data_IF_828570245486
#
_entry.id   IF_828570245486
#
_cell.length_a   1.000
_cell.length_b   1.000
_cell.length_c   1.000
_cell.angle_alpha   90.00
_cell.angle_beta   90.00
_cell.angle_gamma   90.00
#
_symmetry.space_group_name_H-M   'P 1'
#
loop_
_entity.id
_entity.type
_entity.pdbx_description
1 polymer ?
#
# COMPACT_ATOMS: atom_id res chain seq x y z
N UNK A 1 23.36 29.75 0.86
CA UNK A 1 23.33 29.07 2.05
C UNK A 1 21.84 30.20 2.37
N UNK A 2 20.97 28.77 2.63
CA UNK A 2 19.80 29.05 3.09
C UNK A 2 19.30 27.92 4.21
N UNK A 3 19.51 28.24 5.46
CA UNK A 3 19.12 27.68 6.36
C UNK A 3 17.72 26.60 6.89
N UNK A 4 17.46 26.11 6.34
CA UNK A 4 16.76 24.90 7.00
C UNK A 4 16.59 24.66 8.05
N UNK A 5 16.20 25.01 9.18
CA UNK A 5 15.98 24.66 10.12
C UNK A 5 15.46 23.35 11.02
N UNK A 6 16.43 22.47 11.52
CA UNK A 6 16.36 20.85 11.31
C UNK A 6 15.78 20.56 12.96
N UNK A 7 14.47 21.60 13.17
CA UNK A 7 14.29 21.55 14.70
C UNK A 7 13.52 19.97 15.09
N UNK A 8 12.98 19.31 14.06
CA UNK A 8 11.97 18.07 14.28
C UNK A 8 12.82 16.69 14.06
N UNK A 9 13.22 15.53 14.72
CA UNK A 9 13.85 14.45 14.51
C UNK A 9 12.69 14.00 13.52
N UNK A 10 12.73 13.46 12.32
CA UNK A 10 12.62 12.53 11.34
C UNK A 10 13.29 11.34 11.36
N UNK A 11 12.54 10.06 11.23
CA UNK A 11 13.08 8.61 11.26
C UNK A 11 11.94 8.07 10.58
N UNK A 12 12.52 6.45 10.30
CA UNK A 12 11.62 5.55 9.64
C UNK A 12 10.51 5.01 10.30
N UNK A 13 9.24 4.41 9.87
CA UNK A 13 8.22 4.19 10.78
C UNK A 13 8.49 3.14 11.31
N UNK A 14 9.59 1.70 10.81
CA UNK A 14 9.70 0.83 11.44
C UNK A 14 11.77 0.62 11.34
N UNK A 15 12.65 0.67 12.43
CA UNK A 15 13.58 0.39 12.02
C UNK A 15 14.02 -0.67 11.01
N UNK A 16 13.39 -1.83 10.56
CA UNK A 16 13.55 -2.56 9.81
C UNK A 16 12.16 -3.53 9.66
N UNK A 17 11.81 -4.02 8.46
CA UNK A 17 10.50 -4.60 8.16
C UNK A 17 8.90 -3.94 8.47
N UNK A 18 8.51 -3.44 7.29
CA UNK A 18 7.07 -2.78 7.36
C UNK A 18 6.34 -3.37 6.58
N UNK A 19 5.42 -3.65 7.40
CA UNK A 19 3.93 -4.43 6.48
C UNK A 19 2.96 -3.57 6.51
N UNK A 20 2.44 -3.11 5.76
CA UNK A 20 1.09 -2.11 5.61
C UNK A 20 0.20 -2.92 6.10
N UNK A 21 -0.82 -2.86 7.76
CA UNK A 21 -2.01 -4.31 7.35
C UNK A 21 -3.08 -3.26 7.24
N UNK A 22 -3.60 -1.62 7.29
CA UNK A 22 -4.51 -0.90 7.38
C UNK A 22 -4.09 0.45 6.69
N UNK A 23 -4.53 0.78 6.13
CA UNK A 23 -4.70 2.27 5.53
C UNK A 23 -5.78 2.68 5.27
N UNK A 24 -6.29 4.07 5.98
CA UNK A 24 -7.02 5.09 6.02
C UNK A 24 -6.68 6.28 5.74
N UNK A 25 -7.86 6.47 4.60
CA UNK A 25 -8.18 8.00 3.79
C UNK A 25 -9.14 8.67 4.28
N UNK A 26 -9.14 10.12 4.51
CA UNK A 26 -10.07 11.07 4.50
C UNK A 26 -11.32 10.43 3.47
N UNK A 27 -12.52 10.24 4.10
CA UNK A 27 -13.62 9.72 3.03
C UNK A 27 -13.56 8.21 2.47
N UNK A 28 -12.55 7.48 3.34
CA UNK A 28 -12.21 6.01 3.12
C UNK A 28 -13.77 5.42 3.91
N UNK A 29 -14.38 4.16 3.58
CA UNK A 29 -15.24 3.33 4.29
C UNK A 29 -14.17 2.83 4.94
N UNK A 30 -14.65 2.06 6.01
CA UNK A 30 -13.90 0.84 7.16
C UNK A 30 -13.72 -0.25 6.17
N UNK A 31 -12.45 -0.89 6.25
CA UNK A 31 -12.15 -2.24 5.79
C UNK A 31 -12.83 -2.82 6.75
N UNK A 32 -13.81 -3.75 6.10
CA UNK A 32 -14.05 -4.86 6.91
C UNK A 32 -13.35 -6.14 6.08
N UNK A 33 -12.92 -6.81 6.70
CA UNK A 33 -12.06 -7.66 6.48
C UNK A 33 -13.05 -9.02 5.98
N UNK A 34 -13.56 -9.94 5.06
CA UNK A 34 -14.11 -10.86 4.82
C UNK A 34 -14.34 -11.93 6.01
N UNK A 35 -15.61 -12.87 6.03
CA UNK A 35 -15.93 -13.23 7.46
C UNK A 35 -14.80 -14.66 7.63
N UNK A 36 -14.60 -14.87 8.36
CA UNK A 36 -13.11 -15.58 8.92
C UNK A 36 -12.11 -15.26 8.16
N UNK A 37 -11.66 -14.12 8.06
CA UNK A 37 -10.48 -13.59 7.43
C UNK A 37 -9.72 -13.17 8.84
N UNK A 38 -8.53 -12.87 9.40
CA UNK A 38 -7.68 -12.34 10.34
C UNK A 38 -6.18 -12.02 10.09
N UNK A 39 -5.76 -11.28 10.98
CA UNK A 39 -4.36 -10.88 10.33
C UNK A 39 -3.53 -11.35 12.02
N UNK A 40 -2.48 -12.28 11.98
CA UNK A 40 -1.92 -12.70 12.79
C UNK A 40 -0.90 -11.28 13.39
N UNK A 41 -1.15 -11.44 15.02
CA UNK A 41 0.05 -11.00 15.26
C UNK A 41 0.56 -10.90 16.55
N UNK A 42 1.49 -10.49 17.10
CA UNK A 42 1.70 -11.00 18.54
C UNK A 42 3.00 -12.32 18.59
N UNK A 43 2.76 -13.18 19.95
CA UNK A 43 3.47 -13.97 20.23
C UNK A 43 4.67 -15.14 19.18
N UNK A 44 4.57 -15.76 18.16
CA UNK A 44 5.26 -16.17 17.29
C UNK A 44 4.96 -15.83 15.84
N UNK A 45 4.23 -14.33 15.67
CA UNK A 45 3.82 -14.56 14.27
C UNK A 45 5.41 -13.53 14.11
N UNK A 46 5.73 -13.19 12.85
CA UNK A 46 6.33 -11.84 12.37
C UNK A 46 6.11 -10.62 13.11
N UNK A 47 4.90 -10.31 13.61
CA UNK A 47 4.18 -8.64 13.67
C UNK A 47 3.90 -8.80 15.01
N UNK A 48 5.20 -8.41 15.70
CA UNK A 48 5.70 -7.74 17.16
C UNK A 48 4.89 -6.54 17.05
N UNK A 49 4.89 -5.67 17.00
CA UNK A 49 4.71 -4.37 16.78
C UNK A 49 3.12 -3.67 16.22
N UNK A 50 2.34 -2.97 16.47
CA UNK A 50 1.79 -1.77 15.85
C UNK A 50 2.24 -0.23 16.10
N UNK A 51 2.58 0.11 14.56
CA UNK A 51 2.64 1.51 14.30
C UNK A 51 1.85 1.80 14.00
N UNK A 52 0.94 3.42 14.39
CA UNK A 52 0.05 4.01 13.87
C UNK A 52 0.66 5.15 12.79
N UNK A 53 1.04 5.80 11.91
CA UNK A 53 0.96 6.76 11.31
C UNK A 53 -0.22 7.67 11.03
N UNK A 54 -0.19 8.85 11.60
CA UNK A 54 -1.13 9.58 11.37
C UNK A 54 -0.86 11.27 10.15
N UNK A 55 -1.54 11.51 9.39
CA UNK A 55 -1.51 12.76 8.61
C UNK A 55 -2.20 13.69 8.16
N UNK A 56 -1.53 14.65 9.06
CA UNK A 56 -1.89 15.88 9.07
C UNK A 56 -1.69 16.67 7.88
N UNK A 57 -2.95 17.09 7.72
CA UNK A 57 -3.23 17.75 6.17
C UNK A 57 -3.02 19.21 6.29
N UNK A 58 -3.80 19.69 7.60
CA UNK A 58 -4.36 20.95 7.99
C UNK A 58 -3.36 20.84 9.67
N UNK A 59 -2.72 21.72 9.89
CA UNK A 59 -2.23 22.07 11.41
C UNK A 59 -2.71 23.37 12.20
N UNK A 60 -3.45 24.03 11.34
CA UNK A 60 -3.84 25.42 11.82
C UNK A 60 -4.53 25.01 13.34
N UNK A 61 -5.17 23.91 13.30
CA UNK A 61 -6.23 23.87 14.63
C UNK A 61 -4.71 23.86 16.09
N UNK A 62 -3.82 22.96 15.48
CA UNK A 62 -2.80 23.13 16.64
C UNK A 62 -1.81 23.83 17.15
N UNK A 63 -1.92 25.15 16.43
CA UNK A 63 -0.98 26.21 16.37
C UNK A 63 -1.62 27.17 17.44
N UNK A 64 -1.06 28.16 17.74
CA UNK A 64 -0.82 29.23 18.78
C UNK A 64 -1.97 30.23 17.63
N UNK A 65 -3.27 30.66 18.40
CA UNK A 65 -3.63 30.66 19.70
C UNK A 65 -4.31 29.40 20.28
N UNK A 66 -4.90 28.51 18.83
CA UNK A 66 -5.76 27.23 19.10
C UNK A 66 -5.34 25.99 20.09
N UNK A 67 -3.94 26.10 20.11
CA UNK A 67 -2.95 25.14 20.41
C UNK A 67 -4.35 23.72 21.11
N UNK A 68 -4.99 22.83 19.92
CA UNK A 68 -5.53 22.27 20.22
C UNK A 68 -4.49 21.02 20.48
N UNK A 69 -5.15 19.56 21.14
CA UNK A 69 -4.77 18.25 21.16
C UNK A 69 -5.23 17.57 20.15
N UNK A 70 -5.15 16.52 20.26
CA UNK A 70 -5.24 15.41 18.86
C UNK A 70 -5.60 14.01 19.58
N UNK A 71 -6.25 12.93 19.63
CA UNK A 71 -6.22 11.75 19.86
C UNK A 71 -6.24 10.58 18.70
N UNK A 72 -6.38 11.01 17.46
CA UNK A 72 -6.78 10.28 16.60
C UNK A 72 -5.81 8.99 16.41
N UNK A 73 -6.50 7.88 16.09
CA UNK A 73 -6.24 6.59 16.15
C UNK A 73 -7.06 5.39 15.90
N UNK A 74 -6.83 4.44 16.13
CA UNK A 74 -7.49 3.02 15.38
C UNK A 74 -7.88 1.94 16.57
N UNK A 75 -8.94 1.39 16.81
CA UNK A 75 -9.69 0.70 17.66
C UNK A 75 -9.79 -0.48 16.90
N UNK A 76 -8.68 -1.49 17.44
CA UNK A 76 -8.32 -2.98 16.48
C UNK A 76 -9.20 -4.05 17.64
N UNK A 77 -10.14 -4.69 16.68
CA UNK A 77 -11.01 -5.63 17.27
C UNK A 77 -9.81 -6.91 17.09
N UNK A 78 -9.99 -7.53 18.38
CA UNK A 78 -8.78 -8.49 18.71
C UNK A 78 -8.99 -9.67 19.25
N UNK A 79 -9.11 -11.22 18.85
CA UNK A 79 -9.09 -12.49 18.98
C UNK A 79 -8.51 -13.41 18.90
N UNK A 80 -8.32 -14.00 20.45
CA UNK A 80 -7.40 -15.83 20.25
C UNK A 80 -7.78 -16.93 19.47
N UNK A 81 -9.49 -16.56 19.46
CA UNK A 81 -9.57 -18.00 18.16
C UNK A 81 -8.79 -17.67 16.81
N UNK A 82 -8.76 -18.76 16.64
CA UNK A 82 -8.00 -18.74 14.62
C UNK A 82 -9.38 -18.73 13.80
N UNK A 83 -8.66 -18.07 12.84
CA UNK A 83 -9.85 -17.60 11.79
C UNK A 83 -9.89 -19.16 10.71
N UNK A 84 -10.00 -19.38 10.21
CA UNK A 84 -9.73 -20.29 8.75
C UNK A 84 -8.60 -19.77 8.07
N UNK A 85 -9.15 -18.91 7.50
CA UNK A 85 -7.85 -17.79 6.90
C UNK A 85 -7.25 -16.71 7.38
N UNK A 86 -6.36 -16.43 6.85
CA UNK A 86 -4.94 -15.68 7.50
C UNK A 86 -5.09 -14.31 6.15
N UNK A 87 -5.11 -13.49 6.55
CA UNK A 87 -5.12 -12.00 5.81
C UNK A 87 -3.24 -11.62 5.56
N UNK A 88 -2.68 -11.07 4.52
CA UNK A 88 -1.69 -10.38 4.25
C UNK A 88 -1.31 -9.52 3.36
N UNK A 89 -0.24 -9.12 3.05
CA UNK A 89 -0.33 -8.10 2.24
C UNK A 89 0.73 -8.62 1.05
N UNK A 90 0.64 -9.11 -0.30
CA UNK A 90 1.98 -9.26 -1.21
C UNK A 90 1.65 -7.36 -1.60
N UNK A 91 3.10 -6.89 -1.60
CA UNK A 91 3.63 -5.76 -1.93
C UNK A 91 4.54 -5.97 -3.67
N UNK A 92 4.21 -5.03 -4.48
CA UNK A 92 4.60 -5.09 -5.59
C UNK A 92 5.24 -3.80 -6.01
N UNK A 93 6.90 -3.74 -6.02
CA UNK A 93 7.31 -2.98 -5.86
C UNK A 93 8.26 -2.74 -6.99
N UNK A 94 8.82 -0.96 -7.70
CA UNK A 94 9.54 -0.62 -8.76
C UNK A 94 10.44 0.66 -8.87
N UNK A 95 11.09 0.83 -8.64
CA UNK A 95 12.36 2.24 -9.25
C UNK A 95 12.10 2.14 -10.24
N UNK A 96 12.95 3.40 -10.60
CA UNK A 96 13.16 4.07 -11.77
C UNK A 96 13.51 5.80 -11.84
N UNK A 97 13.57 6.03 -12.93
CA UNK A 97 13.84 7.78 -13.75
C UNK A 97 12.67 8.01 -14.52
N UNK A 98 12.29 9.35 -14.45
CA UNK A 98 11.47 9.69 -15.21
C UNK A 98 11.75 10.94 -15.86
N UNK A 99 12.46 10.61 -17.44
CA UNK A 99 12.81 11.52 -17.45
C UNK A 99 11.52 13.09 -18.27
N UNK A 100 12.05 14.20 -17.78
CA UNK A 100 11.69 15.61 -18.32
C UNK A 100 10.57 15.12 -19.56
N UNK A 101 9.38 15.79 -19.30
CA UNK A 101 8.04 16.02 -20.72
C UNK A 101 7.95 14.44 -21.42
N UNK A 102 7.89 13.75 -20.31
CA UNK A 102 7.52 12.60 -20.79
C UNK A 102 6.76 11.15 -19.97
N UNK A 103 6.36 10.24 -20.66
CA UNK A 103 5.61 9.36 -20.05
C UNK A 103 6.63 7.97 -20.17
N UNK A 104 6.48 7.64 -18.77
CA UNK A 104 7.44 6.53 -18.33
C UNK A 104 5.94 5.08 -17.52
N UNK A 105 6.64 4.12 -18.09
CA UNK A 105 6.13 2.67 -17.45
C UNK A 105 6.98 2.13 -17.05
N UNK A 106 6.79 2.18 -15.11
CA UNK A 106 7.83 0.69 -14.62
C UNK A 106 6.55 -0.29 -14.14
N UNK A 107 7.14 -1.53 -14.24
CA UNK A 107 6.88 -2.90 -14.19
C UNK A 107 7.53 -3.46 -13.67
N UNK A 108 6.86 -4.47 -12.92
CA UNK A 108 7.47 -5.29 -11.96
C UNK A 108 6.42 -6.69 -12.09
N UNK A 109 7.01 -7.86 -12.25
CA UNK A 109 6.40 -9.22 -12.63
C UNK A 109 6.97 -10.18 -11.88
N UNK A 110 6.58 -11.09 -11.08
CA UNK A 110 7.38 -11.90 -10.10
C UNK A 110 6.04 -13.36 -10.36
N UNK A 111 7.50 -14.42 -10.31
CA UNK A 111 6.64 -15.67 -10.15
C UNK A 111 6.09 -16.13 -8.84
N UNK A 112 4.96 -16.58 -8.88
CA UNK A 112 4.84 -16.76 -7.05
C UNK A 112 5.24 -18.51 -6.51
N UNK A 113 5.69 -18.30 -6.04
CA UNK A 113 7.00 -19.62 -5.38
C UNK A 113 6.28 -20.73 -5.07
N UNK A 114 7.22 -21.63 -5.39
CA UNK A 114 6.89 -23.41 -5.89
C UNK A 114 6.27 -23.97 -4.75
N UNK A 115 5.51 -22.90 -3.79
CA UNK A 115 4.48 -23.89 -2.67
C UNK A 115 2.90 -24.43 -3.07
N UNK A 116 3.21 -25.80 -3.29
CA UNK A 116 1.73 -25.90 -3.78
C UNK A 116 0.18 -25.94 -2.41
N UNK A 117 0.57 -25.78 -1.34
CA UNK A 117 -0.03 -25.50 -0.36
C UNK A 117 -0.41 -23.62 0.01
N UNK A 118 -0.04 -23.05 -0.96
CA UNK A 118 -0.22 -21.68 -0.38
C UNK A 118 -1.17 -21.01 -2.12
N UNK A 119 -2.70 -20.50 -1.60
CA UNK A 119 -3.80 -20.07 -2.80
C UNK A 119 -3.76 -18.58 -2.10
N UNK A 120 -4.37 -17.55 -2.83
CA UNK A 120 -4.14 -16.67 -2.39
C UNK A 120 -5.30 -16.16 -2.72
N UNK A 121 -6.43 -15.24 -2.57
CA UNK A 121 -7.80 -14.61 -2.67
C UNK A 121 -7.53 -13.01 -2.92
N UNK A 122 -7.01 -12.02 -3.84
CA UNK A 122 -7.11 -10.88 -3.73
C UNK A 122 -8.71 -10.39 -3.14
N UNK A 123 -9.04 -9.59 -2.56
CA UNK A 123 -10.52 -9.19 -2.15
C UNK A 123 -10.18 -7.91 -2.12
N UNK A 124 -8.82 -6.57 -1.68
CA UNK A 124 -8.32 -5.38 -2.19
C UNK A 124 -7.04 -5.28 -2.40
N UNK A 125 -7.08 -4.03 -2.99
CA UNK A 125 -5.73 -3.48 -3.33
C UNK A 125 -5.51 -2.30 -2.97
N UNK A 126 -4.52 -1.77 -2.67
CA UNK A 126 -3.95 -0.18 -2.81
C UNK A 126 -2.88 -0.11 -3.84
N UNK A 127 -3.62 1.16 -4.25
CA UNK A 127 -2.10 1.68 -5.23
C UNK A 127 -1.50 3.11 -4.61
N UNK A 128 -0.10 3.15 -4.70
CA UNK A 128 0.85 4.51 -4.18
C UNK A 128 1.50 4.70 -5.01
N UNK A 129 1.68 6.36 -5.16
CA UNK A 129 2.74 6.82 -5.87
C UNK A 129 2.99 8.00 -5.42
N UNK A 130 3.57 8.63 -6.01
CA UNK A 130 4.17 10.10 -5.34
C UNK A 130 3.35 11.14 -6.96
N UNK A 131 3.20 12.12 -6.96
CA UNK A 131 2.56 13.40 -7.59
C UNK A 131 2.33 12.93 -8.97
N UNK A 132 3.26 12.42 -9.68
CA UNK A 132 3.61 11.82 -11.16
C UNK A 132 2.65 10.60 -11.53
N UNK A 133 2.33 9.71 -10.87
CA UNK A 133 1.12 8.94 -10.53
C UNK A 133 0.09 8.90 -11.64
N UNK A 134 -0.25 8.76 -12.48
CA UNK A 134 -1.93 8.25 -13.42
C UNK A 134 -2.67 7.20 -13.11
N UNK A 135 -1.94 5.91 -13.57
CA UNK A 135 -2.59 4.97 -13.09
C UNK A 135 -1.41 3.47 -12.79
N UNK A 136 -2.09 3.08 -11.60
CA UNK A 136 -1.41 1.61 -11.26
C UNK A 136 -2.45 0.78 -11.26
N UNK A 137 -1.99 -0.68 -11.87
CA UNK A 137 -2.49 -1.78 -12.55
C UNK A 137 -1.99 -2.50 -12.05
N UNK A 138 -2.50 -3.85 -11.64
CA UNK A 138 -1.98 -5.42 -11.08
C UNK A 138 -2.94 -6.30 -11.64
N UNK A 139 -2.03 -7.26 -12.00
CA UNK A 139 -2.64 -8.51 -12.74
C UNK A 139 -1.98 -9.90 -12.43
N UNK A 140 -2.93 -11.01 -12.57
CA UNK A 140 -2.17 -12.41 -12.49
C UNK A 140 -2.64 -12.89 -14.09
N UNK A 141 -1.14 -13.11 -14.40
CA UNK A 141 -0.79 -13.85 -15.50
C UNK A 141 -0.80 -15.63 -15.36
N UNK A 142 -1.51 -16.29 -16.23
CA UNK A 142 -1.97 -17.82 -15.79
C UNK A 142 -2.03 -18.22 -17.04
N UNK A 143 -0.94 -19.15 -18.17
CA UNK A 143 -1.21 -19.54 -19.28
C UNK A 143 -1.51 -18.49 -20.54
N UNK A 144 -0.60 -17.39 -20.49
CA UNK A 144 -0.57 -15.80 -21.39
C UNK A 144 -1.93 -14.91 -20.88
N UNK A 145 -2.85 -15.53 -19.99
CA UNK A 145 -4.39 -15.03 -19.57
C UNK A 145 -3.85 -13.89 -18.71
N UNK A 146 -4.22 -12.42 -18.90
CA UNK A 146 -3.97 -11.31 -18.13
C UNK A 146 -5.43 -11.51 -17.62
N UNK A 147 -5.69 -11.26 -16.24
CA UNK A 147 -6.69 -11.25 -15.08
C UNK A 147 -6.41 -10.21 -14.22
N UNK A 148 -7.09 -9.15 -14.43
CA UNK A 148 -7.32 -7.82 -13.64
C UNK A 148 -7.59 -7.99 -11.92
N UNK A 149 -6.24 -7.61 -11.05
CA UNK A 149 -6.60 -7.30 -9.61
C UNK A 149 -7.37 -6.70 -9.18
N UNK A 150 -6.76 -5.17 -9.74
CA UNK A 150 -7.04 -4.17 -9.64
C UNK A 150 -6.33 -2.98 -10.18
N UNK A 151 -7.22 -1.78 -10.45
CA UNK A 151 -6.59 -0.57 -11.30
C UNK A 151 -7.30 0.80 -10.47
N UNK A 152 -6.39 1.85 -10.42
CA UNK A 152 -6.62 2.84 -9.73
C UNK A 152 -5.62 3.98 -9.93
N UNK A 153 -6.01 5.41 -10.27
CA UNK A 153 -5.60 6.68 -10.27
C UNK A 153 -4.33 6.80 -8.61
N UNK A 154 -3.39 6.64 -8.52
CA UNK A 154 -2.96 7.04 -7.47
C UNK A 154 -3.15 8.14 -6.40
N UNK A 155 -3.76 9.18 -7.21
CA UNK A 155 -3.19 10.53 -6.88
C UNK A 155 -4.98 10.57 -5.89
N UNK A 156 -6.04 9.29 -6.11
CA UNK A 156 -7.29 9.61 -5.65
C UNK A 156 -6.70 8.96 -4.06
N UNK A 157 -7.37 8.68 -2.87
CA UNK A 157 -7.66 8.29 -1.44
C UNK A 157 -6.88 7.17 -1.30
N UNK A 158 -5.65 7.09 -0.90
CA UNK A 158 -4.97 6.18 -0.80
C UNK A 158 -5.44 4.94 0.14
N UNK A 159 -6.39 4.33 0.11
CA UNK A 159 -7.36 2.96 1.04
C UNK A 159 -7.04 1.94 -0.22
N UNK A 160 -7.15 0.76 0.98
CA UNK A 160 -7.38 -0.43 0.13
C UNK A 160 -9.09 -0.21 -0.48
N UNK A 161 -8.94 -0.21 -2.27
CA UNK A 161 -10.59 -0.46 -2.58
C UNK A 161 -10.34 -2.27 -2.78
N UNK A 162 -11.89 -2.70 -3.36
CA UNK A 162 -11.85 -3.82 -3.68
C UNK A 162 -11.49 -4.04 -4.62
N UNK A 163 -11.07 -5.37 -4.38
CA UNK A 163 -10.34 -6.39 -5.85
C UNK A 163 -11.46 -6.31 -6.99
N UNK A 164 -11.27 -5.76 -8.57
CA UNK A 164 -12.43 -5.96 -9.74
C UNK A 164 -12.63 -7.19 -9.76
N UNK A 165 -11.45 -8.24 -10.17
CA UNK A 165 -11.96 -9.46 -10.27
C UNK A 165 -12.78 -10.24 -9.28
N UNK A 166 -14.07 -10.68 -9.02
CA UNK A 166 -14.45 -11.55 -7.73
C UNK A 166 -13.92 -13.15 -8.00
N UNK A 167 -13.45 -13.54 -6.58
CA UNK A 167 -13.15 -15.14 -6.85
C UNK A 167 -12.13 -15.41 -7.41
N UNK A 168 -11.07 -14.37 -8.09
CA UNK A 168 -9.36 -14.79 -8.37
C UNK A 168 -8.83 -15.18 -7.67
N UNK A 169 -8.20 -16.26 -7.51
CA UNK A 169 -7.51 -17.01 -6.98
C UNK A 169 -5.81 -17.00 -7.43
N UNK A 170 -5.27 -17.09 -6.68
CA UNK A 170 -3.63 -17.06 -7.35
C UNK A 170 -2.88 -17.98 -6.84
N UNK A 171 -2.08 -18.88 -7.06
CA UNK A 171 -1.88 -19.76 -7.16
C UNK A 171 0.03 -20.11 -7.40
N UNK A 172 0.77 -21.43 -7.10
CA UNK A 172 1.73 -21.86 -7.48
C UNK A 172 1.78 -21.53 -8.57
N UNK A 173 2.95 -21.15 -9.77
CA UNK A 173 3.14 -20.71 -11.10
C UNK A 173 2.61 -19.80 -11.55
N UNK A 174 1.57 -18.90 -11.43
CA UNK A 174 1.05 -17.80 -11.83
C UNK A 174 2.46 -16.90 -11.40
N UNK A 175 2.22 -15.43 -12.32
CA UNK A 175 2.43 -14.61 -12.49
C UNK A 175 1.60 -13.17 -11.76
N UNK A 176 2.43 -12.78 -10.56
CA UNK A 176 1.99 -11.53 -10.06
C UNK A 176 2.79 -10.04 -11.11
N UNK A 177 1.77 -9.67 -12.15
CA UNK A 177 2.67 -8.28 -12.63
C UNK A 177 1.41 -6.99 -12.11
N UNK A 178 2.34 -5.86 -12.35
CA UNK A 178 2.49 -4.87 -11.78
C UNK A 178 2.50 -3.49 -12.75
N UNK A 179 2.12 -2.72 -13.56
CA UNK A 179 2.09 -1.67 -13.75
C UNK A 179 2.28 -0.30 -13.70
N UNK A 180 2.82 0.96 -13.09
CA UNK A 180 2.70 2.25 -12.84
C UNK A 180 3.26 3.06 -14.26
N UNK A 181 1.88 3.84 -14.52
CA UNK A 181 2.01 5.05 -15.44
C UNK A 181 2.24 5.97 -15.09
N UNK A 182 3.34 6.58 -15.53
CA UNK A 182 4.01 8.00 -14.71
C UNK A 182 4.30 9.20 -16.01
N UNK A 183 3.86 10.23 -15.42
CA UNK A 183 4.16 11.55 -16.72
C UNK A 183 4.69 12.37 -15.85
N UNK A 184 5.37 12.96 -16.32
CA UNK A 184 6.25 14.25 -15.96
C UNK A 184 6.33 15.35 -16.93
N UNK A 185 5.71 16.44 -16.35
CA UNK A 185 5.27 17.48 -17.45
C UNK A 185 6.91 18.75 -16.53
N UNK A 186 7.56 18.26 -15.88
CA UNK A 186 8.40 18.95 -15.56
C UNK A 186 9.67 18.81 -16.07
N UNK A 187 10.44 20.22 -16.43
CA UNK A 187 11.65 20.57 -17.47
C UNK A 187 12.54 19.84 -16.23
N UNK A 188 12.63 19.14 -15.39
CA UNK A 188 13.57 18.41 -14.78
C UNK A 188 13.42 16.66 -14.61
N UNK A 189 13.80 15.71 -15.01
CA UNK A 189 14.34 14.26 -14.72
C UNK A 189 14.20 14.24 -13.19
N UNK A 190 12.96 13.30 -12.71
CA UNK A 190 12.64 12.81 -11.33
C UNK A 190 13.28 11.54 -11.13
N UNK A 191 14.03 11.11 -10.55
CA UNK A 191 14.06 9.57 -9.59
C UNK A 191 12.66 9.12 -8.45
N UNK A 192 12.35 7.83 -8.99
CA UNK A 192 11.78 7.96 -8.24
C UNK A 192 12.44 7.02 -6.90
N UNK A 193 11.42 7.28 -5.41
CA UNK A 193 11.89 7.18 -4.23
C UNK A 193 10.81 5.89 -3.93
N UNK A 194 10.59 5.08 -3.28
CA UNK A 194 9.95 4.15 -2.62
C UNK A 194 10.16 4.55 -1.46
#
# INVERSE_FOLDING_TARGET
MNSHSTKYRSGSVCAEGSNIIYAWAMDAPKLNLPEDVSFDVGQDTPIKYLVVQVHYKNVDPFLPPNNQQDSSGLTLLSSSVPTSRKAGVYLMVTDGEIPSHSIEYFEVACRMPENPNLEIFPFAFRTHAHTLGRVISGYRIRNNTWTEIGRKDPRLPEMFYNATTPGLNIVKGDILAARCTMENTLENQLPTSV
#
